data_IF_707484219529
#
_entry.id   IF_707484219529
#
_cell.length_a   1.000
_cell.length_b   1.000
_cell.length_c   1.000
_cell.angle_alpha   90.00
_cell.angle_beta   90.00
_cell.angle_gamma   90.00
#
_symmetry.space_group_name_H-M   'P 1'
#
loop_
_entity.id
_entity.type
_entity.pdbx_description
1 polymer ?
#
# COMPACT_ATOMS: atom_id res chain seq x y z
N UNK A 1 -34.87 -2.79 20.07
CA UNK A 1 -33.70 -3.06 19.02
C UNK A 1 -32.57 -1.60 19.18
N UNK A 2 -33.00 -0.33 19.13
CA UNK A 2 -32.14 0.84 19.06
C UNK A 2 -31.13 0.71 20.18
N UNK A 3 -31.69 0.15 21.72
CA UNK A 3 -30.34 0.24 22.68
C UNK A 3 -29.50 -1.19 22.71
N UNK A 4 -29.91 -2.45 21.55
CA UNK A 4 -29.11 -3.04 21.65
C UNK A 4 -27.66 -2.93 20.64
N UNK A 5 -27.90 -2.14 20.21
CA UNK A 5 -27.02 -0.99 19.01
C UNK A 5 -26.20 -0.59 19.77
N UNK A 6 -26.73 0.37 20.37
CA UNK A 6 -25.96 1.14 21.48
C UNK A 6 -24.97 0.43 22.59
N UNK A 7 -25.32 -0.84 23.39
CA UNK A 7 -24.95 -1.30 24.18
C UNK A 7 -23.75 -2.13 23.36
N UNK A 8 -23.66 -2.71 22.24
CA UNK A 8 -22.82 -3.68 21.64
C UNK A 8 -21.68 -2.33 21.00
N UNK A 9 -22.38 -0.95 20.45
CA UNK A 9 -21.30 0.17 20.51
C UNK A 9 -20.63 0.38 22.09
N UNK A 10 -21.21 0.27 23.22
CA UNK A 10 -20.41 1.01 24.15
C UNK A 10 -19.26 -0.65 24.24
N UNK A 11 -19.33 -1.48 24.09
CA UNK A 11 -18.82 -2.55 24.36
C UNK A 11 -17.39 -2.68 23.48
N UNK A 12 -17.54 -1.67 21.91
CA UNK A 12 -16.22 -1.38 21.77
C UNK A 12 -15.62 -0.61 22.35
N UNK A 13 -16.27 0.61 22.89
CA UNK A 13 -15.56 2.00 23.78
C UNK A 13 -14.78 0.90 24.70
N UNK A 14 -15.43 -0.22 24.95
CA UNK A 14 -14.15 -0.83 26.03
C UNK A 14 -12.99 -1.74 25.45
N UNK A 15 -13.24 -2.28 24.03
CA UNK A 15 -12.21 -2.23 23.11
C UNK A 15 -10.66 -1.04 23.24
N UNK A 16 -11.46 0.25 23.14
CA UNK A 16 -10.34 1.44 23.19
C UNK A 16 -9.65 1.29 24.33
N UNK A 17 -9.98 0.56 25.61
CA UNK A 17 -8.87 0.46 26.87
C UNK A 17 -7.68 -0.92 26.53
N UNK A 18 -8.52 -1.45 25.72
CA UNK A 18 -7.18 -2.42 24.68
C UNK A 18 -6.12 -1.20 23.96
N UNK A 19 -6.43 -0.29 23.92
CA UNK A 19 -5.36 0.51 23.12
C UNK A 19 -4.93 1.27 24.19
N UNK A 20 -4.86 1.15 25.30
CA UNK A 20 -4.49 1.68 26.41
C UNK A 20 -2.87 0.56 26.60
N UNK A 21 -3.49 -0.81 26.62
CA UNK A 21 -2.75 -2.18 26.44
C UNK A 21 -1.80 -2.43 25.80
N UNK A 22 -1.95 -1.99 24.64
CA UNK A 22 -1.11 -1.58 23.26
C UNK A 22 0.01 -0.86 23.65
N UNK A 23 -0.29 0.29 23.87
CA UNK A 23 0.76 1.17 24.52
C UNK A 23 1.67 0.47 25.15
N UNK A 24 1.29 -0.20 25.87
CA UNK A 24 2.65 -0.46 26.79
C UNK A 24 3.53 -1.47 26.20
N UNK A 25 3.27 -2.32 24.60
CA UNK A 25 4.14 -3.29 24.52
C UNK A 25 4.76 -2.39 23.06
N UNK A 26 5.74 -2.00 23.14
CA UNK A 26 6.28 -0.87 21.95
C UNK A 26 6.22 -1.61 20.61
N UNK A 27 6.85 -2.73 20.61
CA UNK A 27 6.33 -3.18 18.74
C UNK A 27 4.77 -3.42 18.37
N UNK A 28 4.22 -3.73 19.17
CA UNK A 28 2.84 -3.50 18.87
C UNK A 28 2.20 -2.38 18.07
N UNK A 29 2.56 -0.99 19.07
CA UNK A 29 2.70 0.25 19.23
C UNK A 29 2.86 0.83 17.72
N UNK A 30 4.05 0.14 17.14
CA UNK A 30 4.74 0.38 16.18
C UNK A 30 3.76 -0.07 15.25
N UNK A 31 3.55 -1.41 15.04
CA UNK A 31 2.54 -2.34 13.97
C UNK A 31 1.19 -1.99 13.79
N UNK A 32 0.59 -1.37 14.78
CA UNK A 32 -0.93 -0.61 14.52
C UNK A 32 -0.75 0.81 13.60
N UNK A 33 0.62 1.46 14.72
CA UNK A 33 0.76 3.02 13.84
C UNK A 33 0.69 2.63 12.30
N UNK A 34 1.79 1.68 11.85
CA UNK A 34 1.68 1.22 10.46
C UNK A 34 0.62 0.93 9.74
N UNK A 35 -0.07 0.38 10.25
CA UNK A 35 -1.27 -0.21 9.64
C UNK A 35 -2.45 0.85 9.63
N UNK A 36 -2.40 2.02 10.60
CA UNK A 36 -3.54 2.99 10.95
C UNK A 36 -3.17 3.92 9.47
N UNK A 37 -1.71 4.01 9.65
CA UNK A 37 -1.13 4.94 8.20
C UNK A 37 -1.52 4.21 6.66
N UNK A 38 -1.43 2.79 6.74
CA UNK A 38 -1.39 2.34 5.50
C UNK A 38 -2.80 2.43 5.12
N UNK A 39 -3.68 2.55 6.20
CA UNK A 39 -5.65 2.10 6.34
C UNK A 39 -6.22 3.46 5.29
N UNK A 40 -5.66 4.90 6.01
CA UNK A 40 -5.86 6.16 5.45
C UNK A 40 -5.93 5.94 4.03
N UNK A 41 -4.56 5.64 3.66
CA UNK A 41 -4.34 5.59 1.63
C UNK A 41 -5.23 4.43 0.85
N UNK A 42 -5.65 3.16 1.76
CA UNK A 42 -6.74 2.49 1.24
C UNK A 42 -8.00 2.60 1.43
N UNK A 43 -8.52 3.58 2.15
CA UNK A 43 -9.74 4.54 2.15
C UNK A 43 -10.14 5.41 0.90
N UNK A 44 -9.07 5.97 0.13
CA UNK A 44 -9.24 6.08 -0.95
C UNK A 44 -9.42 5.17 -2.40
N UNK A 45 -8.63 4.01 -2.04
CA UNK A 45 -9.11 3.18 -3.15
C UNK A 45 -10.40 2.37 -2.58
N UNK A 46 -11.03 2.14 -1.83
CA UNK A 46 -12.05 1.62 -1.17
C UNK A 46 -13.25 2.50 -2.16
N UNK A 47 -12.99 3.78 -1.54
CA UNK A 47 -14.17 4.69 -2.23
C UNK A 47 -14.26 4.55 -3.47
N UNK A 48 -13.16 4.65 -4.33
CA UNK A 48 -13.22 4.11 -5.86
C UNK A 48 -14.11 3.00 -5.56
N UNK A 49 -13.59 1.67 -5.31
CA UNK A 49 -14.18 0.55 -5.92
C UNK A 49 -15.72 0.93 -5.44
N UNK A 50 -16.04 1.25 -4.32
CA UNK A 50 -17.31 1.81 -4.25
C UNK A 50 -18.30 2.15 -5.00
N UNK A 51 -17.63 3.52 -5.72
CA UNK A 51 -18.05 3.95 -7.01
C UNK A 51 -18.38 3.23 -8.02
N UNK A 52 -17.29 2.55 -8.16
CA UNK A 52 -17.53 1.58 -9.62
C UNK A 52 -18.57 0.93 -9.26
N UNK A 53 -18.36 -0.26 -7.99
CA UNK A 53 -19.85 -1.32 -7.79
C UNK A 53 -21.04 -0.18 -7.82
N UNK A 54 -21.27 0.83 -7.11
CA UNK A 54 -22.77 1.55 -7.29
C UNK A 54 -23.06 1.53 -8.66
N UNK A 55 -22.53 2.22 -9.51
CA UNK A 55 -22.36 2.58 -11.11
C UNK A 55 -22.82 0.72 -11.92
N UNK A 56 -21.81 0.22 -11.69
CA UNK A 56 -22.45 -1.20 -11.96
C UNK A 56 -23.62 -1.89 -11.19
N UNK A 57 -23.75 -1.96 -10.03
CA UNK A 57 -25.11 -1.89 -9.62
C UNK A 57 -26.08 -1.38 -10.12
N UNK A 58 -25.95 0.34 -10.42
CA UNK A 58 -26.96 0.87 -11.17
C UNK A 58 -27.65 0.21 -12.30
N UNK A 59 -26.41 0.41 -13.65
CA UNK A 59 -26.27 -0.67 -14.75
C UNK A 59 -27.91 -1.69 -14.42
N UNK A 60 -26.59 -2.65 -14.03
CA UNK A 60 -27.50 -4.09 -14.07
C UNK A 60 -28.86 -4.07 -13.39
N UNK A 61 -29.08 -3.40 -11.90
CA UNK A 61 -30.34 -3.44 -11.79
C UNK A 61 -31.49 -2.65 -12.25
N UNK A 62 -30.78 -1.36 -13.55
CA UNK A 62 -31.86 -1.08 -14.68
C UNK A 62 -32.17 -1.95 -15.65
N UNK A 63 -31.32 -2.23 -16.22
CA UNK A 63 -31.45 -3.25 -17.37
C UNK A 63 -32.47 -4.22 -16.86
N UNK A 64 -32.24 -5.06 -15.37
CA UNK A 64 -32.98 -6.15 -15.21
C UNK A 64 -35.04 -5.39 -15.29
N UNK A 65 -34.62 -4.39 -14.18
CA UNK A 65 -36.02 -3.52 -14.05
C UNK A 65 -36.60 -3.73 -15.60
N UNK A 66 -35.93 -3.15 -16.62
CA UNK A 66 -36.64 -2.98 -17.75
C UNK A 66 -36.64 -4.43 -18.30
N UNK A 67 -36.35 -5.45 -18.38
CA UNK A 67 -36.66 -6.58 -18.75
C UNK A 67 -37.71 -7.37 -17.73
N UNK A 68 -37.92 -7.12 -16.96
CA UNK A 68 -39.16 -7.42 -15.77
C UNK A 68 -40.29 -6.65 -16.51
N UNK A 69 -40.14 -5.73 -16.74
CA UNK A 69 -41.38 -4.52 -16.94
C UNK A 69 -41.57 -5.47 -18.56
N UNK A 70 -40.74 -5.69 -19.32
CA UNK A 70 -41.06 -6.12 -20.82
C UNK A 70 -41.89 -7.75 -20.58
N UNK A 71 -41.12 -8.51 -19.58
CA UNK A 71 -41.47 -9.79 -19.36
C UNK A 71 -42.13 -10.07 -18.18
N UNK A 72 -43.70 -10.21 -18.46
CA UNK A 72 -44.69 -9.90 -16.71
C UNK A 72 -44.43 -11.53 -16.26
N UNK A 73 -44.32 -12.54 -17.31
CA UNK A 73 -44.27 -13.43 -16.81
C UNK A 73 -42.77 -14.63 -16.96
N UNK A 74 -41.52 -14.27 -16.11
CA UNK A 74 -40.52 -14.50 -16.56
C UNK A 74 -40.57 -15.70 -16.29
N UNK A 75 -39.62 -16.73 -16.49
CA UNK A 75 -39.50 -18.47 -15.93
C UNK A 75 -39.48 -18.26 -14.34
N UNK A 76 -40.00 -19.20 -13.38
CA UNK A 76 -39.69 -18.98 -12.04
C UNK A 76 -38.66 -19.63 -11.71
N UNK A 77 -37.60 -19.58 -12.18
CA UNK A 77 -36.16 -19.98 -11.45
C UNK A 77 -35.58 -18.73 -12.37
N UNK A 78 -35.83 -17.95 -13.45
CA UNK A 78 -34.93 -17.14 -13.58
C UNK A 78 -35.69 -15.60 -12.26
N UNK A 79 -36.69 -15.47 -12.07
CA UNK A 79 -37.59 -14.67 -11.42
C UNK A 79 -36.85 -15.04 -9.98
N UNK A 80 -36.81 -15.71 -9.29
CA UNK A 80 -36.35 -15.80 -8.06
C UNK A 80 -34.33 -15.93 -7.95
N UNK A 81 -33.83 -16.22 -9.27
CA UNK A 81 -32.29 -15.88 -9.36
C UNK A 81 -32.24 -14.56 -9.40
N UNK A 82 -32.86 -13.70 -10.24
CA UNK A 82 -33.13 -12.10 -9.73
C UNK A 82 -33.44 -11.46 -8.80
N UNK A 83 -34.37 -11.94 -7.84
CA UNK A 83 -34.98 -11.64 -6.85
C UNK A 83 -33.60 -11.94 -5.18
N UNK A 84 -33.13 -13.03 -5.77
CA UNK A 84 -32.09 -13.03 -4.83
C UNK A 84 -30.55 -12.10 -4.86
N UNK A 85 -30.13 -12.18 -6.40
CA UNK A 85 -29.26 -10.91 -6.30
C UNK A 85 -29.29 -10.23 -6.85
N UNK A 86 -30.44 -9.48 -7.80
CA UNK A 86 -30.50 -8.06 -8.47
C UNK A 86 -31.70 -7.60 -8.32
N UNK A 87 -32.41 -7.93 -7.04
CA UNK A 87 -33.54 -7.17 -6.90
C UNK A 87 -33.83 -5.75 -6.89
N UNK A 88 -32.62 -5.25 -5.79
CA UNK A 88 -32.66 -3.87 -5.61
C UNK A 88 -31.47 -3.04 -5.71
N UNK A 89 -30.91 -2.32 -5.30
CA UNK A 89 -29.43 -1.72 -6.00
C UNK A 89 -28.51 -2.28 -4.71
N UNK A 90 -28.94 -2.27 -3.85
CA UNK A 90 -28.01 -2.60 -2.42
C UNK A 90 -27.22 -4.06 -2.09
N UNK A 91 -28.56 -4.81 -3.08
CA UNK A 91 -28.27 -6.16 -3.36
C UNK A 91 -27.48 -6.70 -3.96
N UNK A 92 -27.59 -5.86 -5.60
CA UNK A 92 -26.70 -5.73 -6.68
C UNK A 92 -25.59 -5.50 -6.62
N UNK A 93 -25.20 -4.56 -5.43
CA UNK A 93 -24.10 -3.99 -5.16
C UNK A 93 -23.18 -4.72 -3.97
N UNK A 94 -24.29 -5.53 -3.40
CA UNK A 94 -23.58 -6.55 -2.23
C UNK A 94 -23.37 -7.73 -3.23
N UNK A 95 -23.81 -8.37 -4.34
CA UNK A 95 -23.59 -9.53 -5.57
C UNK A 95 -22.20 -9.02 -5.90
N UNK A 96 -22.02 -7.68 -6.38
CA UNK A 96 -20.93 -7.66 -7.06
C UNK A 96 -19.76 -7.42 -6.45
N UNK A 97 -20.06 -7.59 -5.09
CA UNK A 97 -18.71 -7.34 -3.89
C UNK A 97 -18.54 -8.80 -3.70
N UNK A 98 -19.57 -9.50 -3.34
CA UNK A 98 -19.43 -11.37 -3.64
C UNK A 98 -18.64 -11.77 -4.75
N UNK A 99 -18.84 -11.53 -5.48
CA UNK A 99 -18.12 -11.96 -6.88
C UNK A 99 -16.75 -11.66 -6.55
N UNK A 100 -16.16 -10.39 -6.57
CA UNK A 100 -15.30 -10.10 -6.74
C UNK A 100 -14.06 -10.81 -5.39
N UNK A 101 -14.78 -10.70 -4.01
CA UNK A 101 -14.45 -11.22 -2.92
C UNK A 101 -14.25 -12.67 -2.78
N UNK A 102 -14.35 -13.53 -3.33
CA UNK A 102 -14.74 -15.08 -3.47
C UNK A 102 -16.04 -15.71 -2.52
N UNK A 103 -16.88 -14.63 -1.87
CA UNK A 103 -18.01 -14.96 -1.35
C UNK A 103 -19.00 -15.91 -2.24
N UNK A 104 -19.21 -15.50 -3.45
CA UNK A 104 -20.08 -16.29 -4.18
C UNK A 104 -19.46 -16.60 -6.12
N UNK A 105 -19.70 -17.71 -6.82
CA UNK A 105 -19.06 -17.89 -7.64
C UNK A 105 -20.07 -16.49 -8.72
N UNK A 106 -19.03 -16.56 -9.57
CA UNK A 106 -19.55 -14.92 -10.04
C UNK A 106 -19.85 -15.56 -11.40
N UNK A 107 -20.41 -16.76 -11.57
CA UNK A 107 -21.02 -17.59 -12.78
C UNK A 107 -22.37 -18.40 -12.34
N UNK A 108 -22.59 -18.49 -11.14
CA UNK A 108 -24.07 -18.42 -10.52
C UNK A 108 -24.76 -17.34 -10.82
N UNK A 109 -24.15 -16.29 -10.56
CA UNK A 109 -25.13 -14.94 -10.99
C UNK A 109 -24.77 -14.45 -12.38
N UNK A 110 -24.60 -14.84 -12.87
CA UNK A 110 -24.40 -14.78 -14.37
C UNK A 110 -24.82 -15.26 -15.29
N UNK A 111 -25.98 -16.29 -14.66
CA UNK A 111 -26.78 -17.04 -15.04
C UNK A 111 -28.22 -16.69 -15.71
N UNK A 112 -28.41 -16.10 -14.43
CA UNK A 112 -29.86 -15.01 -14.88
C UNK A 112 -29.59 -14.18 -15.84
N UNK A 113 -28.59 -13.46 -15.64
CA UNK A 113 -28.08 -12.48 -16.17
C UNK A 113 -28.33 -12.29 -17.71
N UNK A 114 -27.69 -14.00 -18.61
CA UNK A 114 -27.84 -14.47 -19.59
C UNK A 114 -29.44 -14.42 -20.31
N UNK A 115 -30.47 -14.98 -19.55
CA UNK A 115 -31.82 -14.84 -20.10
C UNK A 115 -32.16 -13.32 -20.18
N UNK A 116 -31.25 -12.38 -19.77
CA UNK A 116 -32.23 -10.94 -19.57
C UNK A 116 -31.19 -10.00 -20.53
N UNK A 117 -30.09 -10.06 -21.12
CA UNK A 117 -29.57 -9.72 -22.23
C UNK A 117 -28.01 -9.92 -22.31
N UNK A 118 -27.58 -9.82 -23.43
CA UNK A 118 -26.20 -10.11 -23.74
C UNK A 118 -25.50 -8.71 -23.35
N UNK A 119 -26.14 -7.57 -23.14
CA UNK A 119 -25.48 -6.56 -22.26
C UNK A 119 -25.20 -6.58 -21.22
N UNK A 120 -25.65 -7.33 -20.38
CA UNK A 120 -26.21 -7.52 -19.10
C UNK A 120 -24.60 -8.15 -18.98
N UNK A 121 -24.68 -9.46 -19.70
CA UNK A 121 -23.28 -9.93 -19.41
C UNK A 121 -22.33 -9.97 -20.01
N UNK A 122 -21.98 -9.14 -20.93
CA UNK A 122 -20.82 -8.24 -21.18
C UNK A 122 -20.58 -7.07 -19.85
N UNK A 123 -21.43 -6.33 -19.58
CA UNK A 123 -21.21 -5.45 -18.64
C UNK A 123 -20.36 -6.27 -17.13
N UNK A 124 -20.80 -7.07 -17.09
CA UNK A 124 -20.56 -7.79 -15.92
C UNK A 124 -19.37 -8.54 -15.68
N UNK A 125 -18.99 -9.23 -16.69
CA UNK A 125 -17.77 -9.74 -17.00
C UNK A 125 -17.04 -8.78 -17.35
N UNK A 126 -16.77 -7.56 -18.01
CA UNK A 126 -16.14 -6.16 -18.17
C UNK A 126 -15.95 -5.81 -16.48
N UNK A 127 -16.65 -5.59 -15.60
CA UNK A 127 -16.57 -5.04 -14.34
C UNK A 127 -15.43 -6.28 -13.57
N UNK A 128 -15.95 -7.77 -13.53
CA UNK A 128 -14.87 -8.71 -13.36
C UNK A 128 -13.60 -8.57 -13.32
N UNK A 129 -13.34 -8.51 -14.92
CA UNK A 129 -12.08 -8.35 -15.69
C UNK A 129 -11.22 -7.17 -14.83
N UNK A 130 -12.12 -5.83 -15.13
CA UNK A 130 -11.39 -4.34 -14.45
C UNK A 130 -11.18 -4.46 -13.20
N UNK A 131 -12.24 -5.37 -12.04
CA UNK A 131 -12.08 -5.21 -10.89
C UNK A 131 -11.02 -5.92 -10.79
N UNK A 132 -10.92 -7.23 -10.87
CA UNK A 132 -9.32 -8.24 -10.59
C UNK A 132 -8.62 -7.85 -10.97
N UNK A 133 -8.74 -7.92 -12.19
CA UNK A 133 -6.95 -7.29 -12.81
C UNK A 133 -6.59 -6.12 -12.94
N UNK A 134 -7.32 -4.86 -12.60
CA UNK A 134 -6.87 -3.40 -12.32
C UNK A 134 -6.95 -3.10 -11.21
N UNK A 135 -8.31 -3.19 -10.40
CA UNK A 135 -8.66 -1.93 -8.87
C UNK A 135 -7.96 -3.05 -8.28
N UNK A 136 -8.32 -4.07 -7.97
CA UNK A 136 -7.79 -5.13 -6.30
C UNK A 136 -6.13 -4.89 -6.37
N UNK A 137 -5.71 -5.37 -8.27
CA UNK A 137 -4.05 -4.48 -7.81
C UNK A 137 -3.48 -3.45 -7.86
N UNK A 138 -4.26 -2.62 -7.80
CA UNK A 138 -4.23 -0.97 -7.89
C UNK A 138 -4.43 -0.93 -5.97
N UNK A 139 -5.56 -1.77 -5.70
CA UNK A 139 -5.46 -1.24 -3.93
C UNK A 139 -3.98 -1.81 -3.21
N UNK A 140 -3.70 -3.24 -3.99
CA UNK A 140 -2.62 -3.76 -3.60
C UNK A 140 -1.36 -3.22 -3.12
N UNK A 141 -1.11 -2.34 -4.64
CA UNK A 141 0.14 -1.26 -4.52
C UNK A 141 0.42 -0.37 -4.11
N UNK A 142 -0.80 0.47 -3.36
CA UNK A 142 -1.15 1.28 -3.09
C UNK A 142 -0.91 0.91 -1.40
N UNK A 143 -1.59 -0.10 -1.05
CA UNK A 143 -1.07 -0.61 0.44
C UNK A 143 0.40 -0.81 0.47
N UNK A 144 1.11 -1.65 0.02
CA UNK A 144 2.60 -1.74 -0.33
C UNK A 144 3.22 -0.71 -0.37
N UNK A 145 2.88 0.43 -1.13
CA UNK A 145 3.72 1.37 -1.15
C UNK A 145 3.80 2.12 0.04
N UNK A 146 2.48 2.37 0.60
CA UNK A 146 2.19 3.20 1.71
C UNK A 146 2.72 2.83 3.03
N UNK A 147 2.97 1.16 3.00
CA UNK A 147 3.85 0.51 3.62
C UNK A 147 4.92 0.42 3.72
N UNK A 148 5.88 0.61 2.71
CA UNK A 148 7.25 1.08 2.61
C UNK A 148 7.57 2.13 3.04
N UNK A 149 6.76 3.73 2.55
CA UNK A 149 7.16 4.83 2.91
C UNK A 149 6.91 4.76 4.39
N UNK A 150 6.07 3.94 5.11
CA UNK A 150 6.03 3.69 6.95
C UNK A 150 7.18 3.24 7.41
N UNK A 151 7.72 2.07 6.45
CA UNK A 151 8.87 2.41 7.23
C UNK A 151 10.41 2.67 6.93
N UNK A 152 10.14 3.58 5.67
CA UNK A 152 11.16 4.34 5.57
C UNK A 152 11.57 5.66 6.85
N UNK A 153 10.06 5.62 6.88
CA UNK A 153 10.36 7.25 7.98
C UNK A 153 10.15 6.77 9.42
N UNK A 154 10.17 5.30 9.85
CA UNK A 154 10.79 4.84 11.36
C UNK A 154 11.96 5.52 11.24
N UNK A 155 11.85 6.57 12.70
CA UNK A 155 13.39 7.23 13.21
C UNK A 155 14.10 5.83 13.96
N UNK A 156 13.98 4.53 13.87
CA UNK A 156 15.21 3.81 14.21
C UNK A 156 15.47 3.19 13.20
N UNK A 157 15.28 3.04 12.32
CA UNK A 157 15.61 2.59 10.58
C UNK A 157 16.35 4.10 9.97
N UNK A 158 16.09 5.15 9.80
CA UNK A 158 16.46 6.55 9.73
C UNK A 158 17.87 6.70 11.05
N UNK A 159 18.04 6.72 11.73
CA UNK A 159 19.25 6.59 12.85
C UNK A 159 20.16 5.06 12.57
N UNK A 160 19.41 4.11 12.38
CA UNK A 160 20.42 2.70 11.63
C UNK A 160 21.20 3.08 10.32
N UNK A 161 20.56 3.86 9.61
CA UNK A 161 20.72 4.12 8.02
C UNK A 161 22.07 5.51 8.22
N UNK A 162 21.74 6.25 9.51
CA UNK A 162 22.61 7.31 9.97
C UNK A 162 24.00 6.84 9.85
N UNK A 163 23.89 5.69 10.93
CA UNK A 163 24.83 5.18 11.57
C UNK A 163 25.78 4.34 10.41
N UNK A 164 25.03 3.42 9.58
CA UNK A 164 25.50 3.06 8.63
C UNK A 164 26.25 3.90 7.33
N UNK A 165 25.92 5.23 7.30
CA UNK A 165 26.36 5.47 6.55
C UNK A 165 27.65 6.39 6.88
N UNK A 166 28.15 6.60 7.92
CA UNK A 166 28.76 7.07 8.96
C UNK A 166 29.89 6.50 9.52
N UNK A 167 29.88 4.85 9.39
CA UNK A 167 30.65 3.56 9.31
C UNK A 167 31.47 3.51 7.56
N UNK A 168 30.10 3.45 7.18
CA UNK A 168 30.74 3.64 5.62
C UNK A 168 31.83 4.48 5.12
N UNK A 169 31.42 5.77 5.30
CA UNK A 169 32.82 6.79 5.53
C UNK A 169 33.85 6.57 6.02
N UNK A 170 34.00 6.36 7.59
CA UNK A 170 34.98 6.29 8.03
C UNK A 170 35.87 5.06 7.19
N UNK A 171 34.94 3.91 7.03
CA UNK A 171 36.01 2.88 6.53
C UNK A 171 36.89 3.60 5.00
N UNK A 172 36.08 4.20 4.18
CA UNK A 172 36.57 4.40 3.10
C UNK A 172 37.73 5.86 3.69
N UNK A 173 37.24 6.50 4.39
CA UNK A 173 38.78 7.25 4.36
C UNK A 173 39.59 6.74 5.17
N UNK A 174 39.37 5.63 6.18
CA UNK A 174 40.67 4.49 6.87
C UNK A 174 41.21 3.63 5.31
N UNK A 175 40.71 3.33 4.57
CA UNK A 175 41.37 2.41 3.78
C UNK A 175 41.81 3.46 2.47
N UNK A 176 41.67 5.08 2.27
CA UNK A 176 42.37 5.91 1.26
C UNK A 176 44.00 6.10 2.26
N UNK A 177 43.68 6.48 3.51
CA UNK A 177 44.77 6.15 4.65
C UNK A 177 45.80 5.33 4.51
N UNK A 178 45.26 4.48 4.85
CA UNK A 178 46.16 3.13 4.23
C UNK A 178 46.93 3.00 2.96
N UNK A 179 46.12 2.98 2.09
CA UNK A 179 46.90 3.10 0.91
C UNK A 179 47.82 4.02 0.87
N UNK A 180 47.58 5.65 1.53
CA UNK A 180 48.50 6.57 1.08
C UNK A 180 49.67 6.25 2.08
N UNK A 181 49.79 5.68 3.36
CA UNK A 181 50.51 5.48 4.71
C UNK A 181 51.78 4.26 4.08
N UNK A 182 52.99 4.72 3.68
CA UNK A 182 53.47 3.56 2.77
C UNK A 182 54.55 3.36 3.89
N UNK A 183 54.52 4.21 5.05
CA UNK A 183 55.46 3.65 5.83
C UNK A 183 54.90 2.37 7.30
N UNK A 184 53.37 2.61 7.27
CA UNK A 184 52.83 2.31 8.19
C UNK A 184 52.62 2.65 9.66
N UNK A 185 53.08 4.11 9.70
CA UNK A 185 53.38 4.76 11.00
C UNK A 185 52.00 5.06 11.60
N UNK A 186 51.03 5.08 10.74
CA UNK A 186 49.49 4.89 11.15
C UNK A 186 49.61 6.52 11.23
N UNK A 187 50.36 7.37 10.52
CA UNK A 187 50.31 7.91 10.88
C UNK A 187 50.78 9.29 8.96
N UNK A 188 50.13 10.43 9.01
CA UNK A 188 50.16 10.92 7.45
C UNK A 188 51.11 12.39 7.59
N UNK A 189 52.60 11.59 6.99
CA UNK A 189 53.47 12.85 6.57
C UNK A 189 52.81 13.91 5.77
N UNK A 190 53.29 15.25 5.70
CA UNK A 190 53.04 16.16 4.89
C UNK A 190 53.36 15.85 3.53
N UNK A 191 54.32 15.72 3.33
CA UNK A 191 54.95 14.20 1.62
C UNK A 191 54.01 13.60 1.34
N UNK A 192 53.76 12.74 2.10
CA UNK A 192 52.33 11.96 1.79
C UNK A 192 51.12 12.78 1.07
N UNK A 193 50.21 13.28 2.23
CA UNK A 193 49.29 14.20 1.99
C UNK A 193 49.63 15.12 0.99
N UNK A 194 50.40 15.71 0.35
CA UNK A 194 50.78 16.81 -0.99
C UNK A 194 50.61 15.57 -2.46
N UNK A 195 51.02 14.11 -1.75
CA UNK A 195 50.97 13.17 -2.63
C UNK A 195 48.94 12.86 -2.86
N UNK A 196 48.32 12.54 -2.21
CA UNK A 196 47.10 12.47 -2.42
C UNK A 196 46.88 13.83 -3.38
N UNK A 197 46.55 15.09 -2.61
CA UNK A 197 46.35 16.27 -3.21
C UNK A 197 46.74 16.52 -4.71
N UNK A 198 47.83 15.96 -4.92
CA UNK A 198 48.52 16.16 -6.60
C UNK A 198 47.84 14.80 -7.45
N UNK A 199 46.87 13.79 -6.63
CA UNK A 199 46.88 12.31 -7.42
C UNK A 199 45.49 12.75 -7.85
N UNK A 200 45.40 13.04 -9.13
CA UNK A 200 43.71 12.93 -9.80
C UNK A 200 42.65 11.51 -9.47
N UNK A 201 43.06 9.91 -9.07
CA UNK A 201 42.28 9.64 -8.84
C UNK A 201 41.90 9.80 -6.66
N UNK A 202 42.75 10.01 -6.26
CA UNK A 202 42.34 10.59 -4.62
C UNK A 202 41.70 12.16 -4.25
N UNK A 203 42.05 12.92 -5.60
CA UNK A 203 41.14 14.20 -5.35
C UNK A 203 39.44 14.16 -6.12
N UNK A 204 39.24 12.76 -7.10
CA UNK A 204 37.71 12.81 -7.60
C UNK A 204 37.67 12.00 -6.07
N UNK A 205 38.64 10.96 -5.78
CA UNK A 205 37.73 10.53 -4.05
C UNK A 205 37.58 10.89 -2.74
N UNK A 206 38.80 12.35 -2.65
CA UNK A 206 38.28 13.18 -1.45
C UNK A 206 37.14 14.08 -1.88
N UNK A 207 37.10 14.44 -3.04
CA UNK A 207 35.70 15.31 -3.58
C UNK A 207 34.08 14.71 -3.63
N UNK A 208 34.06 13.08 -3.74
CA UNK A 208 33.07 12.37 -2.96
C UNK A 208 32.71 11.73 -2.36
N UNK A 209 33.65 12.41 -1.22
CA UNK A 209 33.60 12.58 0.40
C UNK A 209 32.99 13.74 0.55
N UNK A 210 32.93 14.92 0.13
CA UNK A 210 32.17 16.45 -0.02
C UNK A 210 33.71 17.12 1.05
N UNK A 211 35.16 16.67 1.43
CA UNK A 211 36.10 17.38 1.31
C UNK A 211 36.70 18.01 0.34
N UNK A 212 36.19 19.17 0.63
CA UNK A 212 36.76 20.58 -0.42
C UNK A 212 38.22 20.31 -0.26
N UNK A 213 39.70 20.21 -1.36
CA UNK A 213 41.03 19.86 -0.97
C UNK A 213 41.28 21.06 0.07
N UNK A 214 40.89 22.18 -0.57
CA UNK A 214 41.38 23.15 0.36
C UNK A 214 40.76 23.66 1.79
N UNK A 215 40.05 22.93 2.18
CA UNK A 215 39.60 22.45 3.80
C UNK A 215 40.37 21.15 4.53
N UNK A 216 41.13 20.69 3.61
CA UNK A 216 42.00 19.69 3.89
C UNK A 216 43.31 20.29 4.60
N UNK A 217 43.61 21.18 3.95
CA UNK A 217 44.91 22.09 4.42
C UNK A 217 44.80 22.52 5.69
N UNK A 218 43.51 22.58 6.11
CA UNK A 218 43.23 23.60 7.72
C UNK A 218 43.02 22.38 8.71
N UNK A 219 42.85 20.95 8.37
CA UNK A 219 43.07 19.97 9.09
C UNK A 219 44.53 19.27 9.63
N UNK A 220 45.16 19.91 8.97
CA UNK A 220 46.84 19.23 9.37
C UNK A 220 47.54 20.53 10.19
N UNK A 221 46.64 21.39 10.55
CA UNK A 221 47.63 22.97 11.25
C UNK A 221 47.40 22.35 12.69
#
# INVERSE_FOLDING_TARGET
>A
IRAIRIFRLVRFLKALRLQRLIRMVGGLRTLVYSIAVTLKSLIWALVLLFIIMYVMGVILTQVIVDYLTDNPNPGEAVEAAIAAYWCTLDTSMFTLFMSISGGLSWSEVLLPLWEVSFFSVTAFVAYISFTVFAVLNVVTGVFCNSAIDSAQKNPDVIAQALIANQRQYVENIQRLFCQVDVDKSLSITWTEFERIINDADNRAFLAALEIEAMDAWTLFK
#
